data_IF_432574158438
#
_entry.id   IF_432574158438
#
_cell.length_a   1.000
_cell.length_b   1.000
_cell.length_c   1.000
_cell.angle_alpha   90.00
_cell.angle_beta   90.00
_cell.angle_gamma   90.00
#
_symmetry.space_group_name_H-M   'P 1'
#
loop_
_entity.id
_entity.type
_entity.pdbx_description
1 polymer ?
#
# COMPACT_ATOMS: atom_id res chain seq x y z
N UNK A 1 4.30 -4.30 10.92
CA UNK A 1 4.85 -4.69 9.27
C UNK A 1 4.43 -6.46 9.23
N UNK A 2 3.51 -6.70 8.64
CA UNK A 2 3.06 -7.98 8.88
C UNK A 2 4.14 -9.63 7.95
N UNK A 3 4.52 -9.23 6.79
CA UNK A 3 5.83 -9.73 6.01
C UNK A 3 6.71 -10.28 6.89
N UNK A 4 7.01 -9.71 7.88
CA UNK A 4 8.62 -9.69 8.62
C UNK A 4 8.22 -10.97 9.42
N UNK A 5 6.92 -10.91 10.00
CA UNK A 5 6.39 -11.94 11.50
C UNK A 5 5.56 -12.82 10.41
N UNK A 6 5.36 -12.50 9.32
CA UNK A 6 4.88 -13.97 8.46
C UNK A 6 5.69 -14.82 8.27
N UNK A 7 7.04 -13.96 7.42
CA UNK A 7 7.85 -14.59 7.25
C UNK A 7 8.99 -15.31 8.62
N UNK A 8 8.32 -15.14 9.73
CA UNK A 8 9.29 -16.11 10.53
C UNK A 8 8.76 -17.76 10.67
N UNK A 9 7.02 -17.57 9.98
CA UNK A 9 6.76 -18.66 10.47
C UNK A 9 6.53 -19.36 9.25
N UNK A 10 6.06 -18.89 7.94
CA UNK A 10 6.55 -19.86 6.56
C UNK A 10 7.80 -19.72 6.29
N UNK A 11 8.67 -18.81 6.51
CA UNK A 11 9.98 -18.87 5.78
C UNK A 11 10.15 -17.33 4.94
N UNK A 12 11.07 -16.93 4.49
CA UNK A 12 11.32 -15.74 3.92
C UNK A 12 11.42 -16.38 2.35
N UNK A 13 11.82 -17.32 2.05
CA UNK A 13 11.53 -17.61 0.64
C UNK A 13 9.94 -18.03 0.57
N UNK A 14 9.00 -18.32 1.22
CA UNK A 14 7.72 -18.70 1.25
C UNK A 14 7.17 -17.06 0.84
N UNK A 15 7.08 -15.95 1.37
CA UNK A 15 7.12 -14.82 1.57
C UNK A 15 6.58 -13.74 0.94
N UNK A 16 5.86 -13.42 -0.07
CA UNK A 16 5.52 -12.74 -1.28
C UNK A 16 5.01 -11.12 -0.51
N UNK A 17 5.63 -9.60 -0.30
CA UNK A 17 4.44 -8.79 -0.27
C UNK A 17 3.91 -8.31 -1.53
N UNK A 18 3.11 -7.49 -0.53
CA UNK A 18 1.87 -7.43 -1.61
C UNK A 18 0.99 -5.84 -1.20
N UNK A 19 0.96 -4.83 -1.98
CA UNK A 19 0.64 -4.05 -2.08
C UNK A 19 -0.66 -3.75 -2.78
N UNK A 20 -1.64 -3.32 -2.00
CA UNK A 20 -3.17 -3.51 -2.65
C UNK A 20 -3.89 -2.37 -2.59
N UNK A 21 -4.30 -1.35 -3.14
CA UNK A 21 -4.96 0.19 -2.66
C UNK A 21 -6.39 0.01 -4.09
N UNK A 22 -7.11 -0.92 -3.07
CA UNK A 22 -8.84 -0.64 -4.26
C UNK A 22 -9.62 -0.16 -3.08
N UNK A 23 -10.47 0.54 -3.53
CA UNK A 23 -11.94 0.91 -2.70
C UNK A 23 -12.62 -0.73 -2.55
N UNK A 24 -13.12 -1.03 -1.39
CA UNK A 24 -14.00 -2.07 -1.41
C UNK A 24 -14.75 -2.40 -0.15
N UNK A 25 -16.09 -1.85 -0.43
CA UNK A 25 -17.05 -1.70 0.76
C UNK A 25 -17.79 -3.20 1.33
N UNK A 26 -17.12 -3.75 2.51
CA UNK A 26 -18.25 -4.98 3.29
C UNK A 26 -19.72 -4.09 3.39
N UNK A 27 -20.82 -4.96 2.59
CA UNK A 27 -21.82 -4.89 2.98
C UNK A 27 -23.00 -5.91 3.51
N UNK A 28 -22.29 -7.20 3.24
CA UNK A 28 -22.89 -8.62 4.07
C UNK A 28 -22.06 -9.77 3.34
N UNK A 29 -23.33 -10.68 3.99
CA UNK A 29 -22.66 -12.26 3.30
C UNK A 29 -22.55 -12.19 2.34
N UNK A 30 -21.55 -12.57 0.97
CA UNK A 30 -21.62 -12.40 -0.16
C UNK A 30 -21.57 -11.11 -0.88
N UNK A 31 -21.90 -10.13 -0.81
CA UNK A 31 -22.37 -8.61 -0.88
C UNK A 31 -20.82 -7.62 -0.76
N UNK A 32 -19.77 -7.83 -1.72
CA UNK A 32 -18.59 -6.66 -1.57
C UNK A 32 -18.93 -5.82 -2.66
N UNK A 33 -19.30 -4.72 -2.34
CA UNK A 33 -18.74 -3.41 -3.39
C UNK A 33 -17.53 -3.00 -3.82
N UNK A 34 -16.84 -3.41 -4.73
CA UNK A 34 -15.90 -2.78 -5.62
C UNK A 34 -16.14 -1.85 -6.21
N UNK A 35 -15.23 -0.67 -5.48
CA UNK A 35 -15.78 0.94 -5.59
C UNK A 35 -14.60 1.58 -6.31
N UNK A 36 -13.65 1.22 -6.44
CA UNK A 36 -12.81 1.83 -7.53
C UNK A 36 -11.61 0.69 -7.70
N UNK A 37 -11.03 0.84 -9.09
CA UNK A 37 -9.88 0.40 -9.25
C UNK A 37 -8.74 0.83 -8.50
N UNK A 38 -7.38 0.34 -8.36
CA UNK A 38 -6.70 1.11 -8.04
C UNK A 38 -5.20 0.45 -7.89
N UNK A 39 -4.33 0.46 -7.10
CA UNK A 39 -2.87 -0.14 -7.62
C UNK A 39 -2.80 -1.40 -6.72
N UNK A 40 -2.40 -2.14 -7.81
CA UNK A 40 -1.96 -3.81 -7.23
C UNK A 40 -0.68 -4.34 -7.59
N UNK A 41 0.36 -4.28 -6.58
CA UNK A 41 1.25 -4.28 -6.85
C UNK A 41 2.42 -5.49 -6.08
N UNK A 42 2.74 -6.26 -6.48
CA UNK A 42 3.24 -7.58 -5.71
C UNK A 42 5.37 -7.26 -5.90
N UNK A 43 5.49 -7.88 -4.71
CA UNK A 43 7.12 -8.19 -5.09
C UNK A 43 8.00 -9.04 -3.41
N UNK A 44 8.92 -9.81 -4.09
CA UNK A 44 9.42 -10.52 -2.78
C UNK A 44 10.09 -10.04 -2.19
N UNK A 45 10.06 -9.74 -0.64
CA UNK A 45 10.65 -9.24 0.54
C UNK A 45 12.49 -8.84 0.69
N UNK A 46 13.13 -9.99 -0.12
CA UNK A 46 14.40 -10.09 -0.58
C UNK A 46 14.59 -9.40 -1.96
N UNK A 47 13.84 -8.50 -2.38
CA UNK A 47 13.73 -7.76 -4.09
C UNK A 47 14.31 -9.22 -5.04
N UNK A 48 14.30 -10.32 -4.73
CA UNK A 48 14.48 -10.99 -5.95
C UNK A 48 12.84 -10.99 -6.93
N UNK A 49 13.28 -11.93 -8.03
CA UNK A 49 12.07 -11.89 -8.37
C UNK A 49 12.18 -13.38 -9.32
N UNK A 50 11.09 -14.36 -8.65
CA UNK A 50 11.44 -15.90 -9.13
C UNK A 50 10.10 -16.22 -9.80
N UNK A 51 10.06 -17.68 -10.65
CA UNK A 51 8.68 -18.35 -11.11
C UNK A 51 7.94 -18.09 -10.91
N UNK A 52 7.67 -18.20 -8.99
CA UNK A 52 6.27 -17.88 -8.48
C UNK A 52 6.01 -16.82 -7.93
N UNK A 53 6.58 -15.70 -8.40
CA UNK A 53 6.60 -14.06 -8.26
C UNK A 53 5.69 -14.03 -9.70
N UNK A 54 6.23 -14.38 -10.53
CA UNK A 54 5.56 -14.01 -11.27
C UNK A 54 4.19 -14.82 -11.83
N UNK A 55 4.05 -16.26 -11.32
CA UNK A 55 2.95 -16.65 -11.27
C UNK A 55 1.92 -16.14 -10.50
N UNK A 56 1.98 -15.87 -9.76
CA UNK A 56 1.26 -15.06 -8.49
C UNK A 56 0.98 -13.56 -9.29
N UNK A 57 1.91 -12.85 -10.13
CA UNK A 57 2.13 -11.23 -10.68
C UNK A 57 0.41 -11.50 -11.69
N UNK A 58 0.68 -12.74 -12.25
CA UNK A 58 -0.07 -13.17 -13.88
C UNK A 58 -1.34 -13.90 -13.38
N UNK A 59 -1.58 -14.41 -12.21
CA UNK A 59 -3.12 -14.57 -11.36
C UNK A 59 -3.75 -13.40 -10.95
N UNK A 60 -2.79 -12.05 -10.18
CA UNK A 60 -3.49 -10.68 -9.88
C UNK A 60 -3.52 -9.75 -10.92
N UNK A 61 -3.10 -10.27 -12.27
CA UNK A 61 -3.64 -10.01 -14.01
C UNK A 61 -5.03 -10.21 -13.94
N UNK A 62 -5.77 -11.43 -13.81
CA UNK A 62 -6.87 -11.86 -14.14
C UNK A 62 -7.86 -10.50 -13.46
N UNK A 63 -7.44 -10.10 -12.16
CA UNK A 63 -8.12 -9.49 -11.18
C UNK A 63 -7.76 -7.75 -11.67
N UNK A 64 -6.80 -7.33 -11.50
CA UNK A 64 -5.84 -6.10 -11.74
C UNK A 64 -5.06 -6.18 -13.10
N UNK A 65 -6.02 -6.02 -14.54
CA UNK A 65 -4.18 -6.13 -15.56
C UNK A 65 -3.22 -5.18 -15.28
N UNK A 66 -3.47 -4.13 -14.83
CA UNK A 66 -2.49 -2.76 -14.26
C UNK A 66 -1.53 -3.77 -13.34
N UNK A 67 -1.88 -4.58 -13.05
CA UNK A 67 -0.98 -5.13 -11.78
C UNK A 67 0.43 -4.84 -11.62
N UNK A 68 1.33 -4.35 -11.18
CA UNK A 68 2.86 -3.90 -11.24
C UNK A 68 3.54 -5.30 -10.02
N UNK A 69 4.58 -5.99 -11.07
CA UNK A 69 5.48 -6.57 -10.34
C UNK A 69 6.74 -5.62 -10.31
N UNK A 70 7.35 -5.67 -9.01
CA UNK A 70 8.31 -4.94 -8.16
C UNK A 70 9.26 -5.58 -7.55
N UNK A 71 10.76 -5.04 -7.99
CA UNK A 71 11.47 -5.40 -7.18
C UNK A 71 11.80 -5.07 -5.81
N UNK A 72 10.94 -3.63 -5.70
CA UNK A 72 11.26 -2.82 -4.57
C UNK A 72 10.11 -2.71 -3.82
N UNK A 73 9.01 -3.86 -3.04
CA UNK A 73 7.78 -4.00 -2.20
C UNK A 73 8.05 -2.90 -1.62
N UNK A 74 9.46 -2.79 -0.76
CA UNK A 74 9.64 -2.38 0.62
C UNK A 74 8.93 -0.89 0.37
N UNK A 75 9.60 0.05 -0.58
CA UNK A 75 9.07 1.05 -0.80
C UNK A 75 7.66 1.52 -0.74
N UNK A 76 6.62 0.52 -1.48
CA UNK A 76 5.40 0.80 -1.52
C UNK A 76 4.76 0.61 0.09
N UNK A 77 5.00 -0.74 0.60
CA UNK A 77 4.65 -1.04 1.96
C UNK A 77 4.99 0.70 2.95
N UNK A 78 6.42 0.86 3.03
CA UNK A 78 6.58 2.56 3.69
C UNK A 78 5.69 3.03 2.91
N UNK A 79 5.69 3.26 1.95
CA UNK A 79 5.20 4.44 1.30
C UNK A 79 3.02 4.38 1.56
N UNK A 80 2.37 3.44 1.90
CA UNK A 80 1.32 2.84 2.54
C UNK A 80 1.39 3.56 3.91
N UNK A 81 1.96 2.79 4.57
CA UNK A 81 1.68 3.11 6.12
C UNK A 81 2.48 4.81 6.37
N UNK A 82 3.35 5.05 5.45
CA UNK A 82 3.04 6.64 5.81
C UNK A 82 2.29 7.42 5.51
N UNK A 83 1.37 7.00 4.53
CA UNK A 83 -0.07 7.86 3.65
C UNK A 83 -1.35 7.84 4.91
N UNK A 84 -1.48 5.93 6.05
CA UNK A 84 -2.20 5.82 6.61
C UNK A 84 -1.46 6.48 7.64
N UNK A 85 -0.45 6.63 8.02
CA UNK A 85 0.01 7.17 9.16
C UNK A 85 -0.66 8.79 9.44
N UNK A 86 -0.27 9.54 8.02
CA UNK A 86 -0.79 10.48 7.51
C UNK A 86 -2.70 10.95 7.96
N UNK A 87 -3.57 9.99 7.17
CA UNK A 87 -4.69 9.91 7.29
C UNK A 87 -5.09 10.10 9.14
N UNK A 88 -4.22 8.83 9.66
CA UNK A 88 -4.66 9.08 11.61
C UNK A 88 -4.32 10.40 12.09
N UNK A 89 -3.15 11.43 11.89
CA UNK A 89 -2.77 12.26 11.89
C UNK A 89 -3.74 13.30 11.91
N UNK A 90 -4.97 13.18 10.72
CA UNK A 90 -5.77 14.25 10.57
C UNK A 90 -7.03 13.70 11.24
N UNK A 91 -7.05 12.58 11.96
CA UNK A 91 -8.35 12.15 12.88
C UNK A 91 -8.16 13.05 14.31
N UNK A 92 -6.79 13.40 14.49
CA UNK A 92 -6.34 14.15 15.97
C UNK A 92 -7.06 15.69 15.86
N UNK A 93 -7.75 15.55 14.70
CA UNK A 93 -7.88 17.61 14.43
C UNK A 93 -8.94 17.53 13.36
N UNK A 94 -10.28 18.38 13.92
CA UNK A 94 -10.97 18.68 12.51
C UNK A 94 -10.92 19.17 11.18
N UNK A 95 -9.21 19.38 11.07
CA UNK A 95 -9.01 19.67 10.24
C UNK A 95 -9.30 18.97 8.63
N UNK A 96 -9.88 19.71 7.86
CA UNK A 96 -9.45 19.11 6.28
C UNK A 96 -7.84 18.65 5.89
N UNK A 97 -7.51 17.17 5.18
CA UNK A 97 -6.21 17.65 4.55
C UNK A 97 -5.94 18.99 3.72
N UNK A 98 -6.23 19.22 2.89
CA UNK A 98 -5.77 20.94 2.62
C UNK A 98 -5.49 21.65 3.58
N UNK A 99 -6.25 22.39 4.68
CA UNK A 99 -5.93 22.99 5.22
C UNK A 99 -4.03 22.51 6.21
N UNK A 100 -4.18 21.20 6.33
CA UNK A 100 -3.15 21.06 6.81
C UNK A 100 -1.76 20.73 5.56
N UNK A 101 -1.95 20.73 4.52
CA UNK A 101 -1.04 21.12 3.67
C UNK A 101 -0.53 22.73 3.63
N UNK A 102 -1.38 22.92 3.09
CA UNK A 102 -1.61 24.99 3.39
C UNK A 102 -0.79 25.50 4.93
N UNK A 103 -0.93 25.12 6.04
CA UNK A 103 -0.06 25.87 7.30
C UNK A 103 1.40 25.03 6.94
N UNK A 104 1.90 23.85 6.43
CA UNK A 104 2.90 23.48 6.43
C UNK A 104 3.73 24.47 5.43
N UNK A 105 3.30 24.82 4.13
CA UNK A 105 3.84 25.14 3.14
C UNK A 105 3.64 26.94 3.76
N UNK A 106 3.08 27.44 4.39
CA UNK A 106 3.11 28.63 5.04
C UNK A 106 4.34 28.67 6.24
N UNK A 107 4.56 27.75 6.68
CA UNK A 107 5.40 27.77 7.90
C UNK A 107 6.58 27.31 7.48
N UNK A 108 6.81 26.27 6.19
CA UNK A 108 8.33 26.22 5.01
C UNK A 108 8.62 28.07 4.57
N UNK A 109 7.58 28.74 4.01
CA UNK A 109 7.81 29.92 3.53
C UNK A 109 8.27 30.77 4.69
N UNK A 110 8.10 30.93 6.22
CA UNK A 110 8.55 31.60 7.15
C UNK A 110 10.18 31.61 7.57
N UNK A 111 10.53 30.18 7.04
CA UNK A 111 11.52 29.68 7.83
C UNK A 111 13.07 30.22 6.85
N UNK A 112 12.60 30.99 5.82
CA UNK A 112 13.77 31.38 4.96
C UNK A 112 13.65 33.24 4.71
N UNK A 113 13.82 33.49 5.74
CA UNK A 113 14.53 35.29 6.04
C UNK A 113 15.12 35.19 7.01
#
# INVERSE_FOLDING_TARGET
MNELTISEVVGKGATIGAFVNFGADWHGPGQVLFGNRGAVVVGEIDGTVGGRTEEMHQLLQVFEPDAVLTDNIWGYLWGKLAYGAMLFATAINPMTLWRITLRIRVAQNFGLQ
#
